data_IF_659270815986
#
_entry.id   IF_659270815986
#
_cell.length_a   1.000
_cell.length_b   1.000
_cell.length_c   1.000
_cell.angle_alpha   90.00
_cell.angle_beta   90.00
_cell.angle_gamma   90.00
#
_symmetry.space_group_name_H-M   'P 1'
#
loop_
_entity.id
_entity.type
_entity.pdbx_description
1 polymer ?
#
# COMPACT_ATOMS: atom_id res chain seq x y z
N UNK A 1 21.11 17.30 1.55
CA UNK A 1 22.11 16.01 1.25
C UNK A 1 21.19 15.22 0.14
N UNK A 2 21.89 14.79 -0.35
CA UNK A 2 21.10 14.64 -1.78
C UNK A 2 21.65 12.39 -1.28
N UNK A 3 20.20 11.79 -1.55
CA UNK A 3 20.31 10.22 -2.16
C UNK A 3 19.58 9.59 -2.93
N UNK A 4 19.87 8.42 -3.22
CA UNK A 4 19.45 7.96 -4.43
C UNK A 4 18.61 6.22 -4.82
N UNK A 5 17.95 6.13 -4.55
CA UNK A 5 17.15 4.98 -5.11
C UNK A 5 16.49 4.62 -5.85
N UNK A 6 16.45 2.87 -6.34
CA UNK A 6 16.20 2.03 -7.23
C UNK A 6 14.96 1.72 -7.11
N UNK A 7 13.62 1.69 -7.33
CA UNK A 7 12.51 1.47 -6.67
C UNK A 7 11.56 0.58 -7.87
N UNK A 8 11.93 -0.52 -7.93
CA UNK A 8 10.71 -1.09 -8.78
C UNK A 8 11.09 -0.37 -10.57
N UNK A 9 12.62 -0.34 -10.60
CA UNK A 9 12.92 0.05 -11.78
C UNK A 9 13.00 1.45 -12.16
N UNK A 10 12.28 2.50 -11.47
CA UNK A 10 12.09 3.98 -11.28
C UNK A 10 13.09 4.53 -10.29
N UNK A 11 14.30 5.54 -10.96
CA UNK A 11 15.14 6.10 -10.47
C UNK A 11 14.55 6.90 -9.76
N UNK A 12 14.86 7.32 -8.40
CA UNK A 12 14.43 8.12 -7.14
C UNK A 12 15.71 8.91 -6.68
N UNK A 13 15.53 10.56 -6.95
CA UNK A 13 16.22 11.23 -6.10
C UNK A 13 15.89 11.99 -5.05
N UNK A 14 16.09 11.71 -3.90
CA UNK A 14 15.83 12.66 -2.78
C UNK A 14 16.96 13.46 -1.99
N UNK A 15 16.58 14.95 -1.94
CA UNK A 15 17.47 15.97 -1.30
C UNK A 15 16.55 16.46 -0.79
N UNK A 16 17.35 16.32 0.83
CA UNK A 16 16.78 16.27 1.85
C UNK A 16 17.71 16.52 3.13
N UNK A 17 17.52 17.18 4.12
CA UNK A 17 17.68 17.26 5.53
C UNK A 17 18.71 15.54 5.91
N UNK A 18 19.89 15.90 7.00
CA UNK A 18 19.74 14.61 7.37
C UNK A 18 19.01 13.23 7.86
N UNK A 19 18.22 14.38 8.76
CA UNK A 19 16.92 13.81 9.67
C UNK A 19 16.00 12.62 8.94
N UNK A 20 15.26 13.89 7.66
CA UNK A 20 14.62 13.18 6.85
C UNK A 20 14.72 12.29 5.86
N UNK A 21 16.43 11.97 5.43
CA UNK A 21 16.98 11.18 4.83
C UNK A 21 17.25 9.84 5.74
N UNK A 22 17.55 9.81 7.21
CA UNK A 22 17.27 9.05 7.99
C UNK A 22 15.84 8.08 7.71
N UNK A 23 15.76 8.95 8.30
CA UNK A 23 13.47 8.72 8.63
C UNK A 23 12.67 7.88 7.59
N UNK A 24 13.42 8.26 6.02
CA UNK A 24 13.19 7.68 4.56
C UNK A 24 13.37 6.39 4.39
N UNK A 25 14.96 6.33 4.86
CA UNK A 25 15.79 5.22 4.83
C UNK A 25 15.47 3.93 5.77
N UNK A 26 14.85 3.69 7.17
CA UNK A 26 13.94 3.11 7.66
C UNK A 26 13.00 2.49 7.17
N UNK A 27 12.15 2.88 5.84
CA UNK A 27 11.67 1.89 5.09
C UNK A 27 12.34 1.86 4.19
N UNK A 28 12.88 2.41 3.30
CA UNK A 28 13.52 2.24 1.58
C UNK A 28 14.73 2.17 1.25
N UNK A 29 15.83 2.37 2.38
CA UNK A 29 16.84 1.89 2.89
C UNK A 29 17.62 0.84 2.29
N UNK A 30 16.95 -0.66 1.86
CA UNK A 30 17.21 -1.84 0.79
C UNK A 30 17.32 -1.50 -0.67
N UNK A 31 16.57 -0.28 -0.73
CA UNK A 31 16.34 0.17 -2.37
C UNK A 31 17.86 1.31 -2.89
N UNK A 32 18.44 1.75 -1.42
CA UNK A 32 19.39 2.97 -1.77
C UNK A 32 20.48 2.25 -2.80
N UNK A 33 21.21 2.81 -4.07
CA UNK A 33 22.15 3.16 -4.86
C UNK A 33 23.09 4.58 -4.42
N UNK A 34 24.38 3.59 -4.96
CA UNK A 34 25.48 5.06 -4.91
C UNK A 34 25.40 6.23 -5.90
N UNK A 35 25.03 5.47 -6.75
CA UNK A 35 24.87 6.39 -8.39
C UNK A 35 24.05 5.95 -9.13
N UNK A 36 23.30 6.76 -10.12
CA UNK A 36 22.84 6.68 -11.11
C UNK A 36 23.46 6.78 -11.93
N UNK A 37 23.74 5.96 -13.06
CA UNK A 37 24.59 6.68 -14.59
C UNK A 37 23.40 7.69 -15.02
N UNK A 38 23.92 8.81 -14.79
CA UNK A 38 23.21 9.92 -15.19
C UNK A 38 23.85 10.29 -17.22
N UNK A 39 24.12 9.40 -17.44
CA UNK A 39 24.67 9.31 -18.79
C UNK A 39 24.09 8.34 -19.81
N UNK A 40 22.42 8.27 -19.10
CA UNK A 40 21.75 7.51 -19.78
C UNK A 40 20.30 8.01 -19.78
N UNK A 41 19.70 8.39 -21.02
CA UNK A 41 18.21 8.62 -20.51
C UNK A 41 17.08 7.98 -20.13
N UNK A 42 17.61 7.66 -18.94
CA UNK A 42 16.28 6.87 -17.70
C UNK A 42 16.21 8.40 -16.98
N UNK A 43 14.58 8.97 -17.23
CA UNK A 43 14.06 9.75 -16.53
C UNK A 43 13.95 9.44 -14.95
N UNK A 44 14.48 10.13 -14.25
CA UNK A 44 14.19 10.00 -12.88
C UNK A 44 12.97 10.92 -12.52
N UNK A 45 12.87 10.20 -11.12
CA UNK A 45 12.13 11.19 -10.01
C UNK A 45 12.84 12.13 -9.31
N UNK A 46 12.66 13.29 -9.28
CA UNK A 46 13.38 14.67 -8.60
C UNK A 46 12.75 14.95 -7.22
N UNK A 47 12.55 14.62 -5.97
CA UNK A 47 11.97 15.04 -5.11
C UNK A 47 12.50 15.86 -3.70
N UNK A 48 12.54 16.98 -3.64
CA UNK A 48 13.62 17.90 -2.87
C UNK A 48 12.61 18.45 -1.75
N UNK A 49 12.97 18.40 -0.43
CA UNK A 49 12.51 18.81 0.94
C UNK A 49 13.79 20.03 1.31
N UNK A 50 12.88 21.18 1.43
CA UNK A 50 13.82 22.35 1.73
C UNK A 50 13.26 22.63 3.33
N UNK A 51 14.49 23.08 3.91
CA UNK A 51 13.56 23.84 5.40
C UNK A 51 13.61 25.41 5.21
N UNK A 52 12.34 25.83 5.21
CA UNK A 52 12.16 27.20 4.97
C UNK A 52 11.27 27.71 6.56
N UNK A 53 12.69 27.98 7.74
CA UNK A 53 11.80 28.66 8.79
C UNK A 53 11.03 27.58 9.73
N UNK A 54 9.59 27.93 10.05
CA UNK A 54 9.25 26.45 10.63
C UNK A 54 8.50 25.72 9.94
N UNK A 55 8.60 25.88 8.28
CA UNK A 55 8.29 24.71 7.39
C UNK A 55 9.21 24.11 6.34
N UNK A 56 8.65 22.79 6.27
CA UNK A 56 9.64 22.17 4.77
C UNK A 56 8.56 22.56 3.74
N UNK A 57 9.24 22.80 2.86
CA UNK A 57 8.58 22.67 2.02
C UNK A 57 9.06 21.78 0.55
N UNK A 58 8.48 20.62 0.41
CA UNK A 58 8.46 19.80 -0.54
C UNK A 58 7.95 19.81 -1.94
N UNK A 59 8.56 19.74 -3.21
CA UNK A 59 9.08 20.03 -4.35
C UNK A 59 8.88 18.59 -5.17
N UNK A 60 8.02 18.19 -5.81
CA UNK A 60 8.23 17.16 -6.39
C UNK A 60 7.62 17.18 -7.96
N UNK A 61 7.91 16.42 -9.03
CA UNK A 61 7.32 16.40 -10.46
C UNK A 61 5.72 16.03 -10.23
N UNK A 62 4.84 16.17 -9.26
CA UNK A 62 3.64 15.80 -8.74
C UNK A 62 2.78 17.23 -8.10
N UNK A 63 3.68 18.48 -8.04
CA UNK A 63 3.14 19.78 -7.18
C UNK A 63 4.28 20.35 -6.36
N UNK A 64 3.99 21.02 -5.52
CA UNK A 64 4.87 21.91 -4.39
C UNK A 64 3.92 21.72 -3.14
N UNK A 65 4.14 21.62 -2.04
CA UNK A 65 3.56 21.58 -1.00
C UNK A 65 4.38 22.20 0.51
N UNK A 66 3.69 22.65 0.93
CA UNK A 66 4.75 23.55 2.59
C UNK A 66 3.96 22.69 3.43
N UNK A 67 4.18 22.23 4.35
CA UNK A 67 4.54 21.48 6.19
C UNK A 67 5.50 21.31 7.40
N UNK A 68 4.36 21.29 8.06
CA UNK A 68 5.03 21.45 9.34
C UNK A 68 6.70 20.51 9.02
N UNK A 69 7.92 20.65 10.18
CA UNK A 69 8.46 19.26 9.91
C UNK A 69 8.31 18.44 10.36
N UNK A 70 7.62 18.39 11.18
CA UNK A 70 7.10 16.58 11.63
C UNK A 70 6.26 16.00 11.02
N UNK A 71 5.34 16.79 9.25
CA UNK A 71 4.53 16.33 8.37
C UNK A 71 5.66 15.55 7.38
N UNK A 72 6.52 16.32 7.27
CA UNK A 72 7.39 15.85 6.04
C UNK A 72 7.32 14.76 5.44
N UNK A 73 7.64 13.99 6.47
CA UNK A 73 7.99 12.22 6.10
C UNK A 73 6.28 11.60 5.68
N UNK A 74 5.68 11.66 6.38
CA UNK A 74 3.88 11.85 6.36
C UNK A 74 3.97 11.56 4.51
N UNK A 75 4.21 13.12 4.22
CA UNK A 75 3.76 13.88 3.01
C UNK A 75 4.64 12.73 2.19
N UNK A 76 6.10 12.91 2.00
CA UNK A 76 6.52 11.88 1.19
C UNK A 76 6.28 10.87 1.40
N UNK A 77 6.11 9.97 2.06
CA UNK A 77 4.99 8.33 2.00
C UNK A 77 3.78 8.55 1.27
N UNK A 78 3.12 9.57 1.28
CA UNK A 78 2.19 10.06 0.66
C UNK A 78 2.20 9.79 -0.67
N UNK A 79 3.79 10.64 -1.42
CA UNK A 79 3.98 10.74 -2.60
C UNK A 79 4.76 9.71 -3.24
N UNK A 80 4.72 9.06 -2.51
CA UNK A 80 5.54 7.46 -2.55
C UNK A 80 4.26 6.73 -2.83
N UNK A 81 3.09 6.57 -2.07
CA UNK A 81 2.37 5.85 -2.44
C UNK A 81 1.16 6.09 -3.38
N UNK A 82 0.82 7.64 -3.52
CA UNK A 82 -0.08 7.70 -4.37
C UNK A 82 0.63 7.94 -5.68
N UNK A 83 1.39 8.41 -5.78
CA UNK A 83 1.78 9.19 -7.18
C UNK A 83 3.49 8.34 -7.57
N UNK A 84 4.24 8.20 -6.78
CA UNK A 84 5.74 7.64 -7.35
C UNK A 84 5.65 6.62 -7.99
N UNK A 85 3.97 5.22 -7.31
CA UNK A 85 4.68 4.15 -7.53
C UNK A 85 2.81 3.69 -9.13
N UNK A 86 2.35 5.26 -9.26
CA UNK A 86 1.48 5.36 -10.39
C UNK A 86 2.65 5.67 -11.64
N UNK A 87 4.00 5.83 -11.26
CA UNK A 87 4.89 5.91 -12.73
C UNK A 87 5.56 5.03 -13.12
N UNK A 88 5.19 3.89 -12.24
CA UNK A 88 6.23 2.40 -12.71
C UNK A 88 5.28 1.74 -13.63
N UNK A 89 6.12 1.38 -14.54
CA UNK A 89 5.96 0.51 -15.81
C UNK A 89 6.44 -0.94 -15.93
N UNK A 90 7.03 -1.34 -15.30
CA UNK A 90 7.83 -2.46 -15.35
C UNK A 90 7.45 -3.78 -14.97
N UNK A 91 5.98 -2.93 -13.79
CA UNK A 91 5.76 -4.26 -12.70
C UNK A 91 3.78 -3.40 -12.67
N UNK A 92 3.67 -4.32 -12.19
CA UNK A 92 1.95 -4.51 -12.05
C UNK A 92 2.37 -4.54 -10.39
N UNK A 93 1.58 -2.99 -9.40
CA UNK A 93 2.33 -3.20 -8.47
C UNK A 93 0.26 -3.05 -7.68
N UNK A 94 0.57 -4.47 -7.03
CA UNK A 94 -0.84 -4.37 -6.23
C UNK A 94 -0.15 -4.11 -5.03
N UNK A 95 -1.60 -3.52 -4.53
CA UNK A 95 -1.81 -3.62 -2.77
C UNK A 95 -1.68 -4.71 -2.09
N UNK A 96 -0.99 -5.45 -1.26
CA UNK A 96 -0.98 -6.50 -0.95
C UNK A 96 -0.01 -6.54 -0.25
N UNK A 97 -0.27 -7.64 0.82
CA UNK A 97 1.19 -8.45 1.60
C UNK A 97 1.30 -9.22 0.71
N UNK A 98 2.67 -9.51 0.23
CA UNK A 98 3.14 -10.86 -0.38
C UNK A 98 4.25 -11.65 0.02
N UNK A 99 4.32 -12.52 0.51
CA UNK A 99 5.19 -14.16 0.56
C UNK A 99 5.35 -14.98 0.32
N UNK A 100 6.21 -15.75 1.00
CA UNK A 100 6.99 -16.75 -0.40
C UNK A 100 7.22 -18.19 0.72
N UNK A 101 6.89 -19.10 -0.03
CA UNK A 101 7.16 -20.08 0.83
C UNK A 101 7.88 -21.41 -0.14
N UNK A 102 9.18 -21.66 -0.05
CA UNK A 102 9.92 -22.39 -1.33
C UNK A 102 9.12 -21.97 -2.58
N UNK A 103 9.44 -20.96 -3.21
CA UNK A 103 9.15 -20.49 -4.10
C UNK A 103 7.60 -20.58 -4.68
N UNK A 104 6.55 -20.38 -3.78
CA UNK A 104 5.35 -20.66 -4.29
C UNK A 104 5.07 -19.26 -3.44
N UNK A 105 4.22 -18.14 -4.32
CA UNK A 105 3.91 -16.74 -3.53
C UNK A 105 2.78 -16.88 -2.93
N UNK A 106 2.37 -16.38 -2.06
CA UNK A 106 1.02 -15.86 -1.57
C UNK A 106 0.92 -14.43 -1.69
N UNK A 107 -0.53 -14.02 -2.18
CA UNK A 107 -0.38 -12.72 -1.90
C UNK A 107 -1.96 -12.44 -1.42
N UNK A 108 -1.37 -11.73 -0.01
CA UNK A 108 -2.81 -11.33 0.35
C UNK A 108 -3.19 -9.75 0.27
N UNK A 109 -4.64 -9.60 -0.58
CA UNK A 109 -5.20 -8.70 -1.04
C UNK A 109 -6.29 -8.00 0.11
N UNK A 110 -6.76 -7.00 0.03
CA UNK A 110 -8.31 -6.82 0.96
C UNK A 110 -7.95 -4.82 1.51
N UNK A 111 -9.11 -4.67 1.34
CA UNK A 111 -9.42 -3.19 1.96
C UNK A 111 -8.36 -3.51 3.45
N UNK A 112 -8.24 -1.95 3.79
CA UNK A 112 -7.27 -1.54 5.14
C UNK A 112 -7.87 -1.81 5.95
N UNK A 113 -6.60 -2.29 7.21
CA UNK A 113 -7.66 -2.99 8.42
C UNK A 113 -7.79 -4.31 8.27
N UNK A 114 -8.25 -4.72 7.20
CA UNK A 114 -8.85 -5.96 7.18
C UNK A 114 -7.67 -7.16 7.82
N UNK A 115 -6.42 -7.29 8.40
CA UNK A 115 -5.37 -7.97 8.66
C UNK A 115 -4.42 -8.61 7.70
N UNK A 116 -4.04 -7.62 7.23
CA UNK A 116 -3.39 -8.20 5.47
C UNK A 116 -1.56 -8.42 6.82
N UNK A 117 -1.03 -7.27 6.91
CA UNK A 117 0.38 -7.18 7.66
C UNK A 117 0.01 -8.22 9.16
N UNK A 118 -0.82 -8.09 9.93
CA UNK A 118 -0.82 -9.18 10.84
C UNK A 118 -0.87 -10.40 10.13
N UNK A 119 -1.70 -10.81 9.65
CA UNK A 119 -1.34 -12.28 9.64
C UNK A 119 -0.17 -12.36 7.88
N UNK A 120 0.31 -11.46 7.68
CA UNK A 120 2.18 -11.56 7.41
C UNK A 120 2.97 -12.19 8.03
N UNK A 121 2.84 -11.31 9.23
CA UNK A 121 3.86 -11.36 10.56
C UNK A 121 3.48 -12.87 10.81
N UNK A 122 2.38 -12.97 11.45
CA UNK A 122 2.32 -14.21 11.76
C UNK A 122 2.92 -15.19 10.52
N UNK A 123 2.77 -15.47 9.36
CA UNK A 123 3.39 -16.35 8.70
C UNK A 123 4.97 -15.88 8.72
N UNK A 124 5.20 -14.76 9.07
CA UNK A 124 6.84 -14.81 8.76
C UNK A 124 7.48 -15.80 10.44
N UNK A 125 6.21 -15.05 11.30
CA UNK A 125 6.45 -16.06 12.71
C UNK A 125 6.83 -18.01 12.72
N UNK A 126 5.61 -18.16 11.40
CA UNK A 126 6.13 -19.54 11.14
C UNK A 126 7.05 -19.72 9.48
N UNK A 127 7.82 -19.09 9.87
CA UNK A 127 8.89 -19.53 8.58
C UNK A 127 8.76 -18.71 7.21
N UNK A 128 8.10 -18.29 7.11
CA UNK A 128 7.67 -18.50 5.40
C UNK A 128 8.65 -16.54 5.41
N UNK A 129 8.90 -16.10 4.25
CA UNK A 129 9.66 -15.08 3.67
C UNK A 129 8.47 -13.71 3.63
N UNK A 130 8.76 -12.98 3.58
CA UNK A 130 7.55 -11.44 3.46
C UNK A 130 8.32 -10.74 2.77
N UNK A 131 8.14 -10.69 1.75
CA UNK A 131 8.52 -10.25 0.58
C UNK A 131 8.44 -8.39 0.31
N UNK A 132 7.21 -8.45 1.26
CA UNK A 132 6.10 -7.06 1.31
C UNK A 132 5.03 -7.04 1.93
N UNK A 133 4.30 -6.17 2.95
CA UNK A 133 3.04 -6.15 3.65
C UNK A 133 2.39 -5.07 3.06
N UNK A 134 3.34 -3.94 1.97
CA UNK A 134 2.67 -2.73 1.17
C UNK A 134 2.35 -3.42 -0.50
N UNK A 135 2.90 -3.67 -1.12
CA UNK A 135 3.37 -3.85 -2.55
C UNK A 135 3.51 -5.36 -2.92
N UNK A 136 2.44 -6.28 -3.84
CA UNK A 136 3.21 -7.35 -4.46
C UNK A 136 3.39 -6.66 -5.78
N UNK A 137 4.93 -6.56 -5.99
CA UNK A 137 5.52 -6.12 -7.60
C UNK A 137 5.45 -7.40 -8.43
N UNK A 138 4.79 -7.43 -9.42
CA UNK A 138 4.72 -8.64 -10.65
C UNK A 138 5.52 -7.85 -11.85
N UNK A 139 6.52 -8.22 -12.43
CA UNK A 139 7.15 -8.35 -13.47
C UNK A 139 6.34 -8.63 -14.32
N UNK A 140 6.18 -7.68 -15.22
CA UNK A 140 4.96 -7.27 -16.43
C UNK A 140 6.10 -8.52 -17.67
N UNK A 141 7.26 -9.16 -17.68
CA UNK A 141 7.72 -9.61 -18.61
C UNK A 141 8.17 -11.04 -18.18
N UNK A 142 8.49 -11.43 -17.28
CA UNK A 142 8.76 -12.33 -16.36
C UNK A 142 7.77 -12.94 -15.63
N UNK A 143 6.72 -12.22 -15.40
CA UNK A 143 5.80 -12.92 -14.86
C UNK A 143 5.68 -13.55 -13.49
N UNK A 144 6.59 -12.85 -12.46
CA UNK A 144 7.05 -13.25 -11.02
C UNK A 144 7.18 -11.90 -10.18
N UNK A 145 6.36 -12.45 -9.17
CA UNK A 145 6.49 -11.81 -8.25
C UNK A 145 7.96 -11.20 -7.32
N UNK A 146 8.57 -9.84 -8.08
CA UNK A 146 9.48 -9.13 -6.98
C UNK A 146 9.21 -8.98 -5.38
N UNK A 147 10.57 -9.26 -4.64
CA UNK A 147 10.33 -8.97 -3.42
C UNK A 147 10.26 -6.85 -3.60
N UNK A 148 9.38 -6.36 -2.88
CA UNK A 148 9.32 -5.22 -2.88
C UNK A 148 9.95 -4.72 -1.35
N UNK A 149 11.16 -4.87 -1.23
CA UNK A 149 12.15 -4.89 -0.43
C UNK A 149 11.90 -3.48 0.49
N UNK A 150 10.93 -2.86 0.87
CA UNK A 150 10.78 -2.05 2.17
C UNK A 150 10.53 -2.47 3.06
N UNK A 151 10.62 -2.01 4.37
CA UNK A 151 10.25 -2.41 5.93
C UNK A 151 9.39 -2.38 6.01
N UNK A 152 8.58 -3.14 6.82
CA UNK A 152 7.33 -3.54 6.97
C UNK A 152 6.56 -2.03 8.23
N UNK A 153 5.92 -1.68 8.17
CA UNK A 153 5.40 -0.22 8.79
C UNK A 153 4.11 -0.48 9.12
N UNK A 154 4.32 -1.65 10.67
CA UNK A 154 3.03 -2.35 10.89
C UNK A 154 2.51 -1.17 12.23
N UNK A 155 1.30 -1.38 12.42
CA UNK A 155 0.60 -0.87 13.57
C UNK A 155 1.05 -1.72 14.77
N UNK A 156 0.90 -1.10 16.31
CA UNK A 156 1.76 -0.97 17.31
C UNK A 156 0.25 -2.29 18.29
N UNK A 157 -0.59 -2.19 17.94
CA UNK A 157 -1.51 -3.19 18.00
C UNK A 157 -1.06 -4.67 17.21
N UNK A 158 -0.34 -4.81 16.20
CA UNK A 158 0.25 -5.84 15.31
C UNK A 158 0.77 -6.60 16.55
N UNK A 159 1.80 -6.24 16.87
CA UNK A 159 2.66 -6.49 17.97
C UNK A 159 2.32 -6.86 18.99
N UNK A 160 1.43 -6.58 19.57
CA UNK A 160 0.71 -6.89 20.95
C UNK A 160 -0.21 -8.35 20.52
N UNK A 161 -0.34 -8.62 19.09
CA UNK A 161 -0.84 -9.63 18.92
C UNK A 161 -0.10 -10.67 18.38
N UNK A 162 1.00 -10.50 17.74
CA UNK A 162 2.15 -11.64 16.99
C UNK A 162 3.69 -11.17 17.87
N UNK A 163 4.60 -12.32 18.29
CA UNK A 163 5.97 -11.74 18.61
C UNK A 163 6.64 -11.75 17.19
N UNK A 164 7.57 -11.17 17.07
CA UNK A 164 8.59 -11.19 16.13
C UNK A 164 9.50 -12.06 15.69
N UNK A 165 10.24 -12.49 15.12
CA UNK A 165 10.58 -14.12 15.15
C UNK A 165 12.54 -12.76 15.79
N UNK A 166 13.45 -13.97 16.13
CA UNK A 166 14.47 -13.30 16.24
C UNK A 166 15.39 -12.87 15.47
N UNK A 167 15.98 -11.58 15.42
CA UNK A 167 16.76 -11.33 13.96
C UNK A 167 15.95 -9.82 13.59
N UNK A 168 14.78 -9.42 14.07
CA UNK A 168 14.21 -7.98 13.75
C UNK A 168 14.77 -6.60 14.54
N UNK A 169 14.54 -5.64 14.08
CA UNK A 169 14.46 -4.04 15.15
C UNK A 169 13.13 -3.41 14.62
N UNK A 170 12.58 -2.99 15.66
CA UNK A 170 11.27 -2.08 15.62
C UNK A 170 11.95 -0.80 15.98
N UNK A 171 11.80 0.09 15.26
CA UNK A 171 11.64 1.53 15.44
C UNK A 171 10.26 2.24 15.19
N UNK A 172 9.63 2.68 16.24
CA UNK A 172 8.28 4.01 16.20
C UNK A 172 8.63 5.00 15.07
N UNK A 173 7.64 5.22 14.59
CA UNK A 173 7.26 6.04 13.69
C UNK A 173 5.85 6.71 13.64
N UNK A 174 5.60 8.25 13.45
CA UNK A 174 4.52 8.45 12.83
C UNK A 174 4.33 8.36 10.98
N UNK A 175 3.59 7.84 10.51
CA UNK A 175 2.98 8.15 9.32
C UNK A 175 1.74 7.88 9.30
N UNK A 176 1.37 9.02 8.46
CA UNK A 176 0.13 9.47 7.93
C UNK A 176 -0.87 9.75 9.26
N UNK A 177 -1.84 9.65 9.37
CA UNK A 177 -2.70 9.71 10.71
C UNK A 177 -2.79 8.70 11.73
N UNK A 178 -1.45 8.25 12.03
CA UNK A 178 -1.17 6.55 12.60
C UNK A 178 -0.04 6.50 13.16
N UNK A 179 0.21 6.00 14.31
CA UNK A 179 1.75 5.50 14.58
C UNK A 179 2.34 4.34 14.17
N UNK A 180 3.18 3.76 13.71
CA UNK A 180 3.40 3.16 13.17
C UNK A 180 4.73 2.02 13.88
N UNK A 181 5.29 1.29 13.69
CA UNK A 181 6.07 0.27 14.13
C UNK A 181 6.82 -0.25 12.84
N UNK A 182 7.96 0.47 12.84
CA UNK A 182 8.73 0.01 11.66
C UNK A 182 9.43 -1.29 12.14
N UNK A 183 9.39 -1.98 11.09
CA UNK A 183 10.10 -3.16 11.03
C UNK A 183 11.11 -3.62 10.39
N UNK A 184 12.39 -3.63 11.17
CA UNK A 184 13.83 -4.13 9.76
C UNK A 184 14.34 -5.52 10.54
N UNK A 185 15.22 -6.00 9.12
CA UNK A 185 15.80 -7.20 9.31
C UNK A 185 16.89 -6.84 10.38
N UNK A 186 17.46 -7.29 11.33
CA UNK A 186 18.95 -7.54 11.35
C UNK A 186 20.35 -7.95 11.14
N UNK A 187 20.19 -8.27 10.02
CA UNK A 187 21.35 -9.45 9.36
C UNK A 187 20.54 -9.20 7.68
N UNK A 188 21.52 -8.79 7.30
CA UNK A 188 21.36 -8.88 5.49
C UNK A 188 20.99 -10.01 5.14
N UNK A 189 20.98 -11.76 5.87
CA UNK A 189 20.83 -12.89 5.34
C UNK A 189 19.02 -12.93 5.16
N UNK A 190 18.16 -11.77 5.88
CA UNK A 190 16.91 -11.72 5.68
C UNK A 190 16.69 -10.60 4.92
N UNK A 191 17.24 -10.14 4.16
CA UNK A 191 16.98 -9.13 3.28
C UNK A 191 16.79 -9.93 1.91
N UNK A 192 15.52 -9.88 1.59
CA UNK A 192 14.56 -10.24 0.13
C UNK A 192 14.90 -9.49 -0.96
N UNK A 193 15.57 -8.32 -1.15
CA UNK A 193 16.39 -8.11 -2.33
C UNK A 193 16.73 -8.80 -3.25
N UNK A 194 16.23 -8.27 -4.14
CA UNK A 194 16.39 -9.50 -5.31
C UNK A 194 15.95 -10.73 -5.75
N UNK A 195 14.47 -11.33 -4.70
CA UNK A 195 14.13 -12.01 -4.39
C UNK A 195 12.94 -12.16 -5.59
N UNK A 196 12.22 -13.39 -5.83
CA UNK A 196 11.02 -13.58 -6.75
C UNK A 196 10.74 -14.98 -6.49
N UNK A 197 9.50 -14.92 -6.90
CA UNK A 197 8.40 -16.21 -6.88
C UNK A 197 7.23 -16.17 -7.88
N UNK A 198 6.92 -17.21 -7.92
CA UNK A 198 5.56 -17.33 -8.96
C UNK A 198 4.27 -17.17 -7.97
N UNK A 199 3.04 -16.25 -8.39
CA UNK A 199 1.81 -16.00 -7.84
C UNK A 199 1.34 -17.26 -8.02
N UNK A 200 0.95 -18.05 -6.81
CA UNK A 200 0.64 -19.11 -6.37
C UNK A 200 -0.53 -19.40 -6.57
N UNK A 201 -1.08 -18.68 -4.93
CA UNK A 201 -2.12 -18.24 -4.52
C UNK A 201 -2.40 -16.99 -4.04
N UNK A 202 -3.79 -16.35 -4.34
CA UNK A 202 -4.16 -14.86 -4.74
C UNK A 202 -5.31 -14.99 -2.89
N UNK A 203 -5.38 -14.49 -2.16
CA UNK A 203 -6.38 -14.70 -1.01
C UNK A 203 -6.72 -13.13 -0.96
N UNK A 204 -7.85 -12.92 -0.86
CA UNK A 204 -8.62 -11.80 -0.63
C UNK A 204 -9.32 -11.69 0.68
N UNK A 205 -8.68 -10.91 1.28
CA UNK A 205 -9.45 -10.73 2.92
C UNK A 205 -10.44 -10.07 2.75
N UNK A 206 -11.67 -10.02 3.44
CA UNK A 206 -12.69 -9.82 3.62
C UNK A 206 -13.46 -10.05 5.05
N UNK A 207 -13.22 -8.37 5.40
CA UNK A 207 -14.01 -8.79 6.75
C UNK A 207 -15.37 -9.46 7.08
N UNK A 208 -15.68 -10.13 8.18
CA UNK A 208 -16.77 -11.31 8.65
C UNK A 208 -18.21 -10.27 8.09
N UNK A 209 -18.76 -10.68 7.30
CA UNK A 209 -20.12 -10.23 6.96
C UNK A 209 -21.32 -9.83 8.51
N UNK A 210 -21.47 -8.57 8.65
CA UNK A 210 -22.42 -8.60 9.75
C UNK A 210 -23.43 -7.68 9.00
N UNK A 211 -24.61 -8.17 8.82
CA UNK A 211 -25.64 -7.66 7.58
C UNK A 211 -25.85 -6.14 8.36
N UNK A 212 -26.37 -5.82 9.02
CA UNK A 212 -26.04 -4.52 9.20
C UNK A 212 -25.27 -3.97 9.24
N UNK A 213 -24.18 -3.88 9.30
CA UNK A 213 -22.94 -3.18 9.33
C UNK A 213 -22.10 -3.02 7.68
N UNK A 214 -23.12 -3.92 6.68
CA UNK A 214 -22.20 -3.69 5.22
C UNK A 214 -22.82 -2.79 4.21
N UNK A 215 -24.44 -2.54 4.86
CA UNK A 215 -24.49 -1.29 3.97
C UNK A 215 -23.58 0.50 4.13
N UNK A 216 -23.60 0.54 5.43
CA UNK A 216 -22.80 1.70 5.94
C UNK A 216 -21.11 1.71 5.25
N UNK A 217 -20.81 0.53 6.17
CA UNK A 217 -19.41 0.29 5.70
C UNK A 217 -18.17 0.85 4.20
N UNK A 218 -18.93 -0.16 3.35
CA UNK A 218 -19.01 -0.12 1.49
C UNK A 218 -19.27 1.43 1.60
N UNK A 219 -19.58 2.33 2.04
CA UNK A 219 -20.31 3.78 1.73
C UNK A 219 -19.62 4.68 2.03
N UNK A 220 -18.76 4.57 2.83
CA UNK A 220 -17.53 5.40 3.47
C UNK A 220 -16.31 5.56 2.82
N UNK A 221 -15.51 6.65 2.60
CA UNK A 221 -14.47 7.02 2.32
C UNK A 221 -13.78 8.26 3.68
N UNK A 222 -12.78 7.97 4.65
CA UNK A 222 -12.39 8.90 5.40
C UNK A 222 -10.54 9.45 4.71
N UNK A 223 -10.83 10.74 4.76
CA UNK A 223 -9.62 11.33 3.69
C UNK A 223 -9.07 12.11 4.85
N UNK A 224 -7.67 12.10 4.81
CA UNK A 224 -7.08 13.55 5.80
C UNK A 224 -6.35 13.87 5.18
N UNK A 225 -5.89 15.14 5.33
CA UNK A 225 -5.07 16.15 5.00
C UNK A 225 -4.44 17.82 6.19
N UNK A 226 -2.67 17.63 5.53
CA UNK A 226 -2.26 19.15 6.31
C UNK A 226 -3.47 20.27 6.65
N UNK A 227 -4.24 20.51 5.06
CA UNK A 227 -5.45 21.23 5.33
C UNK A 227 -6.32 20.98 4.25
N UNK A 228 -7.44 21.34 4.31
CA UNK A 228 -8.12 21.30 3.19
C UNK A 228 -8.91 22.57 3.04
N UNK A 229 -8.81 22.56 1.83
CA UNK A 229 -9.18 24.15 0.80
C UNK A 229 -10.77 23.81 0.45
N UNK A 230 -11.42 25.51 0.42
CA UNK A 230 -12.69 25.19 0.51
C UNK A 230 -12.88 24.53 -0.80
N UNK A 231 -11.82 25.00 -2.33
CA UNK A 231 -12.58 24.38 -3.29
C UNK A 231 -12.63 22.80 -3.16
N UNK A 232 -11.67 22.15 -2.34
CA UNK A 232 -11.14 20.55 -2.52
C UNK A 232 -12.98 20.11 -1.61
N UNK A 233 -13.15 21.02 -0.89
CA UNK A 233 -14.17 20.37 -0.15
C UNK A 233 -15.60 20.39 -1.28
N UNK A 234 -15.86 21.69 -1.93
CA UNK A 234 -16.73 21.61 -2.89
C UNK A 234 -16.67 20.79 -4.26
N UNK A 235 -15.52 20.48 -4.85
CA UNK A 235 -15.41 19.04 -5.66
C UNK A 235 -15.45 17.93 -4.83
N UNK A 236 -15.30 17.42 -3.54
CA UNK A 236 -15.98 16.26 -3.05
C UNK A 236 -17.05 16.23 -3.15
N UNK A 237 -18.07 17.29 -2.75
CA UNK A 237 -19.62 17.30 -2.80
C UNK A 237 -20.56 17.17 -4.44
N UNK A 238 -19.61 17.64 -5.52
CA UNK A 238 -19.84 17.49 -6.64
C UNK A 238 -19.36 15.98 -7.65
N UNK A 239 -18.93 15.22 -6.98
CA UNK A 239 -18.58 14.02 -7.58
C UNK A 239 -19.54 13.04 -7.31
N UNK A 240 -19.80 12.47 -8.08
CA UNK A 240 -20.66 11.41 -8.57
C UNK A 240 -20.76 10.39 -7.38
N UNK A 241 -22.00 9.78 -7.28
CA UNK A 241 -22.39 9.01 -6.15
C UNK A 241 -21.89 9.37 -4.93
N UNK A 242 -21.26 10.60 -4.57
CA UNK A 242 -21.42 10.81 -3.06
C UNK A 242 -23.02 12.08 -2.56
N UNK A 243 -22.71 11.33 -1.27
CA UNK A 243 -24.50 11.36 -0.43
C UNK A 243 -24.19 12.71 0.62
N UNK A 244 -22.50 12.21 1.04
CA UNK A 244 -23.07 13.77 2.31
C UNK A 244 -21.15 14.01 2.44
N UNK A 245 -20.61 14.54 2.93
CA UNK A 245 -19.16 15.38 3.29
C UNK A 245 -19.50 15.72 4.62
N UNK A 246 -18.64 15.43 5.52
CA UNK A 246 -18.44 15.83 6.76
C UNK A 246 -17.08 15.99 7.00
N UNK A 247 -16.95 16.78 8.34
CA UNK A 247 -15.18 17.28 8.53
C UNK A 247 -15.25 16.09 10.04
N UNK A 248 -14.22 15.41 9.90
CA UNK A 248 -14.19 14.66 11.48
C UNK A 248 -12.60 14.97 11.63
N UNK A 249 -12.61 14.66 13.22
CA UNK A 249 -11.13 14.74 13.85
C UNK A 249 -10.35 13.60 13.41
N UNK A 250 -8.99 13.80 12.98
CA UNK A 250 -7.67 12.75 13.25
C UNK A 250 -6.74 12.83 13.93
N UNK A 251 -6.15 11.80 13.67
CA UNK A 251 -4.98 11.31 15.43
C UNK A 251 -3.63 12.83 15.14
N UNK A 252 -3.19 13.07 13.42
CA UNK A 252 -2.34 14.15 13.52
C UNK A 252 -3.09 14.93 12.27
N UNK A 253 -4.19 14.87 11.38
CA UNK A 253 -4.50 15.63 10.87
C UNK A 253 -6.00 16.21 10.73
N UNK A 254 -6.40 16.82 10.26
CA UNK A 254 -8.02 17.22 9.54
C UNK A 254 -8.53 15.99 8.84
N UNK A 255 -9.32 15.41 9.31
CA UNK A 255 -10.70 14.58 8.33
C UNK A 255 -11.72 15.27 7.53
N UNK A 256 -11.86 14.90 6.23
CA UNK A 256 -12.77 14.37 5.76
C UNK A 256 -13.82 13.06 5.56
N UNK A 257 -15.07 12.75 5.92
CA UNK A 257 -15.82 11.45 6.02
C UNK A 257 -16.56 11.84 4.45
N UNK A 258 -16.28 11.17 3.68
CA UNK A 258 -17.11 11.18 2.37
C UNK A 258 -18.28 9.68 2.71
N UNK A 259 -19.26 10.05 2.67
CA UNK A 259 -20.38 8.65 2.42
C UNK A 259 -20.72 8.92 1.05
N UNK A 260 -20.97 7.80 0.44
CA UNK A 260 -21.03 7.76 -1.07
C UNK A 260 -22.04 6.27 -1.51
N UNK A 261 -22.45 6.22 -2.44
CA UNK A 261 -23.57 5.00 -3.13
C UNK A 261 -22.81 3.56 -2.89
N UNK A 262 -23.13 2.78 -1.96
CA UNK A 262 -22.55 0.98 -2.47
C UNK A 262 -22.31 0.74 -3.84
N UNK A 263 -21.08 0.49 -4.13
CA UNK A 263 -20.44 0.14 -5.22
C UNK A 263 -19.65 0.87 -6.41
N UNK A 264 -19.44 2.06 -5.51
CA UNK A 264 -18.85 2.81 -6.05
C UNK A 264 -16.99 2.91 -5.97
N UNK A 265 -16.56 3.15 -6.61
CA UNK A 265 -15.29 3.32 -6.49
C UNK A 265 -14.39 4.74 -6.38
N UNK A 266 -15.17 5.33 -5.38
CA UNK A 266 -14.94 6.94 -5.13
C UNK A 266 -13.47 7.35 -4.97
N UNK A 267 -12.62 6.52 -4.48
CA UNK A 267 -11.19 7.36 -4.01
C UNK A 267 -10.41 7.42 -4.96
N UNK A 268 -10.63 6.99 -6.30
CA UNK A 268 -9.64 7.57 -8.00
C UNK A 268 -10.35 8.88 -7.90
N UNK A 269 -11.69 9.33 -7.65
CA UNK A 269 -12.34 10.47 -8.13
C UNK A 269 -12.09 11.49 -6.76
N UNK A 270 -11.90 11.00 -5.70
CA UNK A 270 -11.28 11.97 -4.59
C UNK A 270 -10.01 12.23 -5.09
N UNK A 271 -9.02 11.44 -5.20
CA UNK A 271 -7.88 11.64 -6.00
C UNK A 271 -7.17 12.52 -6.69
N UNK A 272 -8.40 12.76 -7.85
CA UNK A 272 -8.29 13.73 -8.93
C UNK A 272 -8.70 14.92 -8.62
N UNK A 273 -9.60 14.75 -7.46
CA UNK A 273 -10.31 16.40 -7.33
C UNK A 273 -9.41 16.85 -6.25
N UNK A 274 -8.50 15.86 -5.65
CA UNK A 274 -7.28 16.30 -4.78
C UNK A 274 -6.17 17.33 -6.07
N UNK A 275 -5.92 16.30 -6.81
CA UNK A 275 -5.15 16.94 -8.02
C UNK A 275 -5.69 18.43 -8.63
N UNK A 276 -6.46 18.34 -8.63
CA UNK A 276 -7.36 20.04 -9.48
C UNK A 276 -7.41 20.69 -8.64
N UNK A 277 -7.43 20.74 -7.04
CA UNK A 277 -7.35 21.38 -6.49
C UNK A 277 -6.37 22.13 -5.65
N UNK A 278 -4.64 21.34 -6.10
CA UNK A 278 -4.11 21.14 -5.24
C UNK A 278 -3.56 20.80 -3.94
N UNK A 279 -4.73 19.99 -3.32
CA UNK A 279 -4.85 19.55 -2.44
C UNK A 279 -4.07 18.24 -1.88
N UNK A 280 -2.99 18.32 -1.08
CA UNK A 280 -2.39 17.24 -0.59
C UNK A 280 -2.95 16.54 0.38
N UNK A 281 -3.27 15.15 -0.26
CA UNK A 281 -4.10 13.65 0.62
C UNK A 281 -2.64 13.33 1.58
N UNK A 282 -3.00 13.41 2.88
CA UNK A 282 -1.79 12.71 4.04
C UNK A 282 -2.50 10.85 3.82
N UNK A 283 -3.70 10.42 3.79
CA UNK A 283 -3.99 9.25 3.95
C UNK A 283 -5.57 9.54 3.91
N UNK A 284 -6.15 8.06 3.16
CA UNK A 284 -7.31 7.72 2.78
C UNK A 284 -7.85 6.02 3.42
N UNK A 285 -8.73 5.89 4.25
CA UNK A 285 -8.81 5.00 5.02
C UNK A 285 -10.51 4.44 4.22
N UNK A 286 -10.58 3.35 3.74
CA UNK A 286 -12.14 2.78 3.16
C UNK A 286 -12.76 2.10 4.34
N UNK A 287 -13.81 2.37 4.17
CA UNK A 287 -14.86 2.31 5.25
C UNK A 287 -14.45 2.29 6.99
N UNK A 288 -15.56 2.51 7.41
CA UNK A 288 -15.21 2.57 9.39
C UNK A 288 -13.99 1.32 9.70
N UNK A 289 -12.98 1.19 10.33
CA UNK A 289 -12.13 0.62 10.70
C UNK A 289 -13.27 -0.73 11.43
N UNK A 290 -12.76 -1.64 10.28
CA UNK A 290 -13.57 -3.04 10.58
C UNK A 290 -12.65 -3.55 12.17
N UNK A 291 -13.07 -3.97 13.18
CA UNK A 291 -13.05 -4.64 14.36
C UNK A 291 -13.07 -5.70 14.10
N UNK A 292 -12.20 -6.46 13.15
CA UNK A 292 -12.01 -8.34 13.33
C UNK A 292 -12.73 -9.15 13.99
N UNK A 293 -13.22 -9.33 14.03
CA UNK A 293 -14.16 -10.18 15.46
C UNK A 293 -12.98 -11.76 15.23
N UNK A 294 -11.72 -11.98 16.13
CA UNK A 294 -10.75 -12.77 16.01
C UNK A 294 -11.13 -13.35 16.79
N UNK A 295 -11.89 -14.10 17.26
CA UNK A 295 -12.96 -15.23 18.02
C UNK A 295 -13.55 -15.96 17.03
N UNK A 296 -14.04 -15.88 15.59
CA UNK A 296 -14.38 -16.40 14.81
C UNK A 296 -13.50 -16.97 13.95
N UNK A 297 -14.06 -18.44 14.00
CA UNK A 297 -13.10 -19.63 12.82
C UNK A 297 -13.08 -18.58 11.61
N UNK A 298 -11.83 -19.06 10.53
CA UNK A 298 -12.13 -18.31 9.50
C UNK A 298 -12.65 -19.03 8.36
N UNK A 299 -13.39 -18.62 7.64
CA UNK A 299 -13.41 -19.58 6.00
C UNK A 299 -12.97 -18.97 4.92
N UNK A 300 -12.97 -19.64 4.06
CA UNK A 300 -12.23 -19.77 2.85
C UNK A 300 -13.63 -20.00 1.72
N UNK A 301 -13.57 -19.48 0.41
CA UNK A 301 -14.49 -19.34 -0.43
C UNK A 301 -13.69 -19.64 -1.47
N UNK A 302 -13.40 -20.73 -2.83
CA UNK A 302 -12.56 -20.82 -4.20
C UNK A 302 -13.52 -19.99 -5.23
N UNK A 303 -12.45 -18.56 -5.17
CA UNK A 303 -13.21 -18.43 -6.85
C UNK A 303 -12.70 -18.77 -8.43
N UNK A 304 -13.60 -18.49 -9.23
CA UNK A 304 -13.40 -18.53 -10.16
C UNK A 304 -11.92 -18.03 -10.96
N UNK A 305 -11.14 -17.79 -11.64
CA UNK A 305 -9.69 -17.34 -11.37
C UNK A 305 -10.83 -15.81 -12.49
N UNK A 306 -11.50 -15.84 -13.12
CA UNK A 306 -11.83 -14.71 -13.73
C UNK A 306 -12.42 -13.73 -12.79
N UNK A 307 -13.32 -14.21 -11.39
CA UNK A 307 -13.95 -13.03 -10.88
C UNK A 307 -12.09 -12.98 -10.00
N UNK A 308 -11.40 -14.02 -9.85
CA UNK A 308 -10.26 -13.22 -9.24
C UNK A 308 -9.45 -12.35 -9.96
N UNK A 309 -9.55 -12.35 -10.83
CA UNK A 309 -8.58 -11.28 -12.10
C UNK A 309 -9.77 -10.18 -12.27
N UNK A 310 -10.87 -10.04 -11.94
CA UNK A 310 -12.02 -8.43 -11.70
C UNK A 310 -11.67 -8.24 -10.71
N UNK A 311 -11.45 -8.73 -9.48
CA UNK A 311 -11.03 -8.22 -8.11
C UNK A 311 -10.43 -7.56 -7.92
N UNK A 312 -8.91 -8.50 -8.82
CA UNK A 312 -7.51 -8.09 -8.73
C UNK A 312 -7.29 -6.36 -9.52
N UNK A 313 -8.33 -6.84 -10.46
CA UNK A 313 -7.84 -5.13 -10.98
C UNK A 313 -7.88 -4.04 -10.37
N UNK A 314 -8.85 -3.92 -9.01
CA UNK A 314 -9.06 -2.86 -8.39
C UNK A 314 -8.39 -2.72 -7.30
N UNK A 315 -7.07 -3.72 -7.57
CA UNK A 315 -6.06 -3.89 -6.33
C UNK A 315 -4.53 -3.04 -6.93
N UNK A 316 -4.92 -2.79 -8.28
CA UNK A 316 -3.56 -2.89 -8.69
C UNK A 316 -3.52 -1.15 -9.17
N UNK A 317 -2.67 -0.65 -8.10
CA UNK A 317 -1.93 1.10 -7.97
C UNK A 317 -1.85 1.56 -9.22
N UNK A 318 -1.07 1.15 -10.40
CA UNK A 318 -0.47 1.92 -11.12
C UNK A 318 -1.19 1.19 -12.58
N UNK A 319 -2.53 0.77 -12.46
CA UNK A 319 -3.40 0.34 -13.38
C UNK A 319 -4.01 0.93 -14.26
N UNK A 320 -4.49 2.01 -14.01
CA UNK A 320 -5.15 3.32 -14.61
C UNK A 320 -3.94 3.72 -15.46
N UNK A 321 -2.89 3.97 -14.86
CA UNK A 321 -1.51 5.01 -16.16
C UNK A 321 -1.57 3.71 -17.05
N UNK A 322 -1.50 2.67 -16.47
CA UNK A 322 -0.98 1.80 -17.60
C UNK A 322 -1.99 1.32 -18.73
N UNK A 323 -3.30 1.94 -18.41
CA UNK A 323 -4.35 1.67 -19.37
C UNK A 323 -4.89 2.78 -20.24
N UNK A 324 -4.05 4.12 -19.44
CA UNK A 324 -4.09 5.37 -20.28
C UNK A 324 -3.22 5.35 -21.70
N UNK A 325 -2.10 4.63 -20.83
CA UNK A 325 -1.12 4.77 -22.09
C UNK A 325 -0.81 3.30 -23.09
N UNK A 326 -1.63 2.36 -22.75
CA UNK A 326 -0.98 0.97 -23.30
C UNK A 326 -3.04 0.55 -23.70
N UNK A 327 -3.62 1.24 -22.80
CA UNK A 327 -5.43 0.44 -23.38
C UNK A 327 -5.59 -0.56 -22.50
N UNK A 328 -6.96 -0.71 -22.23
CA UNK A 328 -7.50 -1.76 -21.39
C UNK A 328 -7.22 -3.12 -21.75
N UNK A 329 -7.57 -3.37 -23.34
CA UNK A 329 -7.99 -4.93 -23.44
C UNK A 329 -6.42 -5.56 -23.14
N UNK A 330 -5.66 -4.62 -23.52
CA UNK A 330 -3.73 -4.96 -23.28
C UNK A 330 -3.42 -5.69 -21.83
N UNK A 331 -4.27 -4.33 -21.37
CA UNK A 331 -3.71 -4.44 -19.25
C UNK A 331 -4.12 -5.77 -18.35
N UNK A 332 -5.92 -5.91 -18.96
CA UNK A 332 -6.62 -7.18 -18.80
C UNK A 332 -5.67 -8.18 -19.35
N UNK A 333 -5.70 -7.67 -20.06
CA UNK A 333 -4.98 -9.65 -21.12
C UNK A 333 -3.21 -9.83 -20.10
N UNK A 334 -2.50 -9.03 -19.56
CA UNK A 334 -1.69 -8.37 -19.26
C UNK A 334 -1.58 -9.47 -17.50
N UNK A 335 -2.34 -9.01 -17.00
CA UNK A 335 -2.67 -9.39 -15.67
C UNK A 335 -3.20 -10.48 -15.61
N UNK A 336 -4.01 -10.86 -16.34
CA UNK A 336 -4.31 -12.36 -16.82
C UNK A 336 -3.34 -13.24 -16.88
N UNK A 337 -2.17 -12.93 -17.84
CA UNK A 337 -1.43 -14.11 -17.79
C UNK A 337 -0.16 -13.88 -16.79
N UNK A 338 -0.19 -12.95 -15.92
CA UNK A 338 0.59 -12.96 -14.80
C UNK A 338 0.24 -13.37 -13.35
N UNK A 339 -1.25 -14.01 -13.73
CA UNK A 339 -1.67 -14.61 -12.84
C UNK A 339 -1.58 -16.22 -12.93
N UNK A 340 -1.31 -16.38 -14.72
CA UNK A 340 -1.81 -17.84 -14.95
C UNK A 340 -1.20 -19.36 -14.21
N UNK A 341 -2.29 -19.93 -14.07
CA UNK A 341 -2.09 -21.12 -12.79
C UNK A 341 -2.48 -20.26 -11.45
N UNK A 342 -2.44 -19.67 -11.37
CA UNK A 342 -2.67 -18.64 -9.35
C UNK A 342 -4.23 -19.52 -9.48
N UNK A 343 -4.29 -19.65 -8.07
CA UNK A 343 -6.00 -19.67 -7.41
C UNK A 343 -6.41 -18.93 -6.59
N UNK A 344 -7.01 -18.62 -6.79
CA UNK A 344 -8.45 -17.65 -6.00
C UNK A 344 -9.01 -17.71 -4.78
N UNK A 345 -8.69 -16.97 -4.09
CA UNK A 345 -9.97 -17.29 -3.09
C UNK A 345 -10.38 -15.64 -2.22
N UNK A 346 -11.41 -16.29 -1.46
CA UNK A 346 -12.13 -15.12 -0.78
C UNK A 346 -11.75 -15.86 0.74
N UNK A 347 -11.08 -15.14 1.61
CA UNK A 347 -10.34 -15.54 3.03
C UNK A 347 -11.39 -14.16 4.16
N UNK A 348 -12.46 -15.08 5.02
CA UNK A 348 -12.84 -14.22 5.94
C UNK A 348 -11.81 -14.38 7.30
N UNK A 349 -11.61 -13.65 7.60
CA UNK A 349 -10.17 -13.73 8.79
C UNK A 349 -10.80 -13.98 9.91
N UNK A 350 -10.53 -14.92 10.53
CA UNK A 350 -11.10 -15.36 12.23
C UNK A 350 -9.73 -15.37 13.01
N UNK A 351 -9.50 -16.47 14.34
CA UNK A 351 -8.99 -16.41 15.12
C UNK A 351 -7.39 -16.94 14.26
N UNK A 352 -6.00 -15.66 14.40
CA UNK A 352 -5.16 -15.59 13.73
C UNK A 352 -4.48 -16.72 13.23
N UNK A 353 -4.32 -17.59 14.49
CA UNK A 353 -3.15 -18.58 13.72
C UNK A 353 -4.26 -19.78 12.82
N UNK A 354 -5.52 -19.90 13.49
CA UNK A 354 -6.38 -21.05 12.36
C UNK A 354 -6.48 -20.10 11.05
N UNK A 355 -6.16 -19.14 10.96
CA UNK A 355 -6.13 -18.11 9.72
C UNK A 355 -4.93 -18.40 9.03
N UNK A 356 -3.79 -18.35 9.57
CA UNK A 356 -2.87 -18.27 8.73
C UNK A 356 -2.82 -20.10 8.91
N UNK A 357 -3.34 -21.18 9.47
CA UNK A 357 -3.02 -22.61 9.22
C UNK A 357 -4.32 -23.04 7.74
N UNK A 358 -5.23 -22.07 8.03
CA UNK A 358 -5.65 -22.35 6.78
C UNK A 358 -5.47 -21.71 5.35
N UNK A 359 -4.68 -20.44 5.36
CA UNK A 359 -3.84 -19.95 4.03
C UNK A 359 -2.33 -20.99 3.84
N UNK A 360 -1.72 -21.49 4.55
CA UNK A 360 -0.45 -22.32 4.61
C UNK A 360 -0.98 -23.44 3.54
N UNK A 361 -2.50 -24.03 4.03
CA UNK A 361 -3.35 -25.20 3.52
C UNK A 361 -3.61 -24.78 1.98
N UNK A 362 -3.97 -23.53 1.78
CA UNK A 362 -4.23 -22.99 0.10
C UNK A 362 -3.26 -23.46 -0.54
N UNK A 363 -1.55 -23.14 0.34
CA UNK A 363 -0.28 -22.95 -0.72
C UNK A 363 0.11 -24.23 -1.10
N UNK A 364 -0.31 -25.64 0.08
CA UNK A 364 0.14 -26.83 0.42
C UNK A 364 -0.77 -27.73 -1.18
N UNK A 365 -1.84 -27.11 -1.07
CA UNK A 365 -2.56 -28.24 -2.30
C UNK A 365 -2.22 -27.60 -3.78
#
# INVERSE_FOLDING_TARGET
>A
MIRCYNILNVPLRLDAGEALLAFFDLLYGSFVVEQFDVSGEVPFVSVRAVEEGEFMRIESPWGRVACAHEDAMVLLMFLMQNHFLRSVRDYLAVHAACLDIVGRGCILTGASTVGKSTLAVELLRRGWTVFSDEIAAIDRREKRVHAYARSLALRPHTLELVELPAGYTVTEMALADELKAVVQPLHRERDVSGRTTSASVVAFLVPPRNAERESVERSVLEVFAPEFTEKFSYALRELDGVIGVESIEGNFYPGIRILHQPGVLISAAVDEAAARTNTLLAAHHRGARATIDYDLSPRVTELAARKGIEMLLGCVVNMRALMAEEGPAKMMFELSRAFEGARFYEVVPGRLHETAELVESLIKQ
#
